data_IF_184854642355
#
_entry.id   IF_184854642355
#
_cell.length_a   1.000
_cell.length_b   1.000
_cell.length_c   1.000
_cell.angle_alpha   90.00
_cell.angle_beta   90.00
_cell.angle_gamma   90.00
#
_symmetry.space_group_name_H-M   'P 1'
#
loop_
_entity.id
_entity.type
_entity.pdbx_description
1 polymer ?
#
# COMPACT_ATOMS: atom_id res chain seq x y z
N UNK A 1 4.18 9.30 -9.47
CA UNK A 1 3.70 8.10 -8.32
C UNK A 1 4.53 7.16 -7.57
N UNK A 2 5.86 6.55 -8.24
CA UNK A 2 6.89 6.23 -7.61
C UNK A 2 7.99 6.73 -7.29
N UNK A 3 7.93 7.68 -7.57
CA UNK A 3 8.82 8.92 -6.58
C UNK A 3 8.46 9.72 -5.23
N UNK A 4 6.84 9.16 -5.11
CA UNK A 4 6.50 9.54 -3.81
C UNK A 4 6.27 8.02 -3.30
N UNK A 5 6.27 7.10 -3.47
CA UNK A 5 6.60 5.81 -3.17
C UNK A 5 8.02 6.04 -2.63
N UNK A 6 9.14 6.24 -2.77
CA UNK A 6 10.33 6.06 -2.72
C UNK A 6 11.02 7.02 -1.51
N UNK A 7 9.84 8.12 -1.42
CA UNK A 7 10.04 9.22 -0.46
C UNK A 7 9.59 8.95 0.47
N UNK A 8 8.17 7.93 0.77
CA UNK A 8 7.46 7.60 1.63
C UNK A 8 8.71 6.32 2.12
N UNK A 9 8.90 5.54 1.39
CA UNK A 9 10.04 4.37 2.11
C UNK A 9 11.02 4.78 2.62
N UNK A 10 11.80 6.10 1.75
CA UNK A 10 13.41 6.47 2.70
C UNK A 10 12.47 7.03 4.19
N UNK A 11 11.32 7.74 4.41
CA UNK A 11 11.30 8.57 5.43
C UNK A 11 10.71 7.73 6.34
N UNK A 12 10.73 6.31 5.92
CA UNK A 12 9.76 5.02 7.02
C UNK A 12 11.12 4.46 7.92
N UNK A 13 12.18 4.40 6.70
CA UNK A 13 13.66 3.82 7.00
C UNK A 13 14.04 4.91 8.30
N UNK A 14 14.50 6.14 7.75
CA UNK A 14 14.79 7.16 8.70
C UNK A 14 14.32 6.86 10.18
N UNK A 15 13.21 7.09 10.17
CA UNK A 15 12.32 6.63 11.68
C UNK A 15 12.54 5.10 12.36
N UNK A 16 13.36 4.51 11.85
CA UNK A 16 13.80 2.95 12.59
C UNK A 16 15.06 3.07 13.09
N UNK A 17 15.52 4.54 13.39
CA UNK A 17 16.74 4.67 14.15
C UNK A 17 16.26 5.09 15.45
N UNK A 18 17.29 4.01 16.32
CA UNK A 18 16.81 5.17 17.85
C UNK A 18 17.57 6.20 18.08
N UNK A 19 17.77 7.08 17.65
CA UNK A 19 17.59 8.38 17.89
C UNK A 19 16.55 9.07 17.98
N UNK A 20 16.00 8.42 16.62
CA UNK A 20 14.52 8.79 16.17
C UNK A 20 13.52 8.41 17.52
N UNK A 21 14.18 7.56 17.84
CA UNK A 21 12.64 6.95 18.70
C UNK A 21 12.99 7.83 20.29
N UNK A 22 14.07 8.12 20.51
CA UNK A 22 14.41 8.82 21.74
C UNK A 22 13.72 10.30 21.51
N UNK A 23 13.52 10.85 20.32
CA UNK A 23 13.46 12.07 20.39
C UNK A 23 12.11 11.99 20.19
N UNK A 24 11.22 11.06 19.86
CA UNK A 24 9.70 10.51 19.83
C UNK A 24 9.09 10.39 21.15
N UNK A 25 10.17 9.34 21.98
CA UNK A 25 9.32 9.13 23.29
C UNK A 25 9.83 10.18 24.13
N UNK A 26 10.32 11.22 24.19
CA UNK A 26 10.70 12.23 24.81
C UNK A 26 9.98 13.17 24.36
N UNK A 27 9.28 13.81 23.59
CA UNK A 27 8.25 14.32 22.78
C UNK A 27 7.10 14.21 23.39
N UNK A 28 6.51 12.82 23.49
CA UNK A 28 5.45 11.80 23.91
C UNK A 28 5.83 11.83 25.31
N UNK A 29 6.33 11.82 26.07
CA UNK A 29 6.83 12.23 27.93
C UNK A 29 6.45 13.70 28.06
N UNK A 30 6.46 14.40 27.41
CA UNK A 30 6.58 16.25 27.37
C UNK A 30 5.17 16.66 27.15
N UNK A 31 4.42 15.76 26.34
CA UNK A 31 3.11 15.97 25.64
C UNK A 31 2.48 15.62 26.93
N UNK A 32 2.80 14.08 27.49
CA UNK A 32 2.16 13.57 29.01
C UNK A 32 1.98 14.18 29.78
N UNK A 33 3.21 14.95 30.40
CA UNK A 33 3.10 15.77 31.73
C UNK A 33 2.43 16.95 31.15
N UNK A 34 2.45 17.36 30.28
CA UNK A 34 1.97 19.16 29.43
C UNK A 34 0.03 19.12 29.91
N UNK A 35 0.07 17.91 29.74
CA UNK A 35 -1.48 17.21 29.83
C UNK A 35 -2.05 16.57 30.84
N UNK A 36 -1.31 16.72 32.07
CA UNK A 36 -1.23 16.00 33.82
C UNK A 36 -1.80 14.37 33.08
N UNK A 37 -1.56 13.51 32.04
CA UNK A 37 -1.86 12.32 31.74
C UNK A 37 -1.13 11.85 32.64
N UNK A 38 -1.22 10.21 32.16
CA UNK A 38 -0.51 9.28 33.10
C UNK A 38 0.99 8.86 32.00
N UNK A 39 2.12 8.81 32.97
CA UNK A 39 2.72 8.70 32.35
C UNK A 39 2.97 7.25 31.47
N UNK A 40 4.13 7.67 30.45
CA UNK A 40 4.43 6.37 29.37
C UNK A 40 4.55 5.32 30.07
N UNK A 41 3.68 4.02 30.19
CA UNK A 41 4.00 3.37 31.30
C UNK A 41 4.27 1.45 30.35
N UNK A 42 5.34 0.57 30.95
CA UNK A 42 5.03 -0.46 30.23
C UNK A 42 3.75 -1.25 30.37
N UNK A 43 3.23 -2.25 29.16
CA UNK A 43 2.32 -2.71 29.43
C UNK A 43 1.95 -3.82 30.75
N UNK A 44 1.05 -3.74 31.37
CA UNK A 44 0.84 -4.44 32.75
C UNK A 44 0.63 -5.99 32.08
N UNK A 45 1.60 -6.83 32.05
CA UNK A 45 1.80 -8.37 32.27
C UNK A 45 0.48 -9.19 32.94
N UNK A 46 -0.18 -9.54 32.38
CA UNK A 46 -1.30 -10.47 32.42
C UNK A 46 -0.42 -11.47 33.48
N UNK A 47 -0.34 -11.91 34.25
CA UNK A 47 0.15 -13.39 34.80
C UNK A 47 -1.38 -14.60 34.85
N UNK A 48 -0.70 -15.72 33.51
CA UNK A 48 -1.79 -16.39 33.54
C UNK A 48 -1.94 -17.20 35.08
N UNK A 49 -3.29 -17.96 35.41
CA UNK A 49 -4.07 -18.54 36.24
C UNK A 49 -2.87 -19.66 36.25
N UNK A 50 -2.43 -19.96 37.82
CA UNK A 50 -1.34 -21.00 38.31
C UNK A 50 -2.02 -22.20 38.10
N UNK A 51 -2.86 -22.69 37.59
CA UNK A 51 -3.77 -23.85 36.83
C UNK A 51 -3.07 -24.15 35.44
N UNK A 52 -2.58 -22.86 34.14
CA UNK A 52 -2.42 -23.26 33.04
C UNK A 52 -1.10 -23.14 32.66
N UNK A 53 0.28 -22.61 33.76
CA UNK A 53 1.32 -22.40 33.70
C UNK A 53 2.39 -23.39 34.76
N UNK A 54 3.27 -24.02 34.12
CA UNK A 54 4.30 -24.99 34.76
C UNK A 54 5.21 -24.10 35.60
N UNK A 55 6.30 -24.59 36.07
CA UNK A 55 7.25 -23.56 36.00
C UNK A 55 8.11 -22.64 35.28
N UNK A 56 7.68 -22.44 34.46
CA UNK A 56 7.64 -21.65 33.32
C UNK A 56 7.50 -20.15 33.79
N UNK A 57 9.17 -19.61 33.66
CA UNK A 57 8.65 -17.60 34.15
C UNK A 57 7.39 -17.21 33.14
N UNK A 58 6.85 -16.08 33.15
CA UNK A 58 6.02 -15.46 32.72
C UNK A 58 7.31 -14.35 31.79
N UNK A 59 6.64 -14.44 30.55
CA UNK A 59 8.00 -13.35 29.20
C UNK A 59 7.66 -12.00 30.19
N UNK A 60 8.84 -11.62 30.57
CA UNK A 60 8.69 -10.15 31.32
C UNK A 60 9.48 -9.90 30.36
N UNK A 61 8.99 -8.43 29.18
CA UNK A 61 9.84 -7.21 29.09
C UNK A 61 10.35 -6.35 29.49
N UNK A 62 11.89 -6.76 29.93
CA UNK A 62 12.38 -5.89 31.23
C UNK A 62 12.86 -4.53 31.28
N UNK A 63 12.85 -4.23 29.98
CA UNK A 63 13.21 -3.01 29.70
C UNK A 63 13.01 -1.65 28.55
N UNK A 64 13.13 -0.61 28.56
CA UNK A 64 12.75 0.76 27.80
C UNK A 64 13.34 0.14 26.29
N UNK A 65 13.79 -1.00 26.24
CA UNK A 65 14.49 -1.68 24.80
C UNK A 65 13.54 -2.56 24.59
N UNK A 66 12.50 -2.28 24.71
CA UNK A 66 11.17 -3.34 24.77
C UNK A 66 10.47 -2.46 23.94
N UNK A 67 10.21 -1.26 24.57
CA UNK A 67 9.36 -0.43 23.59
C UNK A 67 9.75 -0.29 22.34
N UNK A 68 11.07 0.20 22.24
CA UNK A 68 12.12 0.71 20.85
C UNK A 68 11.83 -0.83 20.00
N UNK A 69 11.84 -1.86 20.71
CA UNK A 69 11.43 -3.10 19.79
C UNK A 69 10.38 -3.28 19.33
N UNK A 70 8.52 -2.58 20.17
CA UNK A 70 8.05 -2.83 19.30
C UNK A 70 7.85 -1.75 18.65
N UNK A 71 8.13 -0.76 19.06
CA UNK A 71 8.13 0.70 17.91
C UNK A 71 8.58 0.31 16.09
N UNK A 72 10.18 -0.09 16.48
CA UNK A 72 10.43 -1.13 15.14
C UNK A 72 9.54 -2.29 14.72
N UNK A 73 8.73 -2.83 15.52
CA UNK A 73 8.45 -4.06 14.87
C UNK A 73 7.36 -3.42 14.28
N UNK A 74 6.36 -2.44 14.62
CA UNK A 74 5.43 -1.87 13.83
C UNK A 74 5.83 -0.63 13.08
N UNK A 75 7.43 0.03 12.23
CA UNK A 75 7.72 0.19 11.24
C UNK A 75 8.25 -0.54 10.70
N UNK A 76 8.51 -1.90 11.10
CA UNK A 76 8.96 -3.41 10.09
C UNK A 76 7.75 -3.63 9.46
N UNK A 77 6.54 -3.84 10.06
CA UNK A 77 5.29 -4.34 9.43
C UNK A 77 5.05 -3.15 8.60
N UNK A 78 4.65 -1.76 8.76
CA UNK A 78 4.42 -0.88 7.98
C UNK A 78 5.28 -0.68 6.38
N UNK A 79 6.64 -0.53 6.76
CA UNK A 79 7.21 -0.86 5.81
C UNK A 79 6.83 -2.06 4.86
N UNK A 80 7.19 -3.22 5.42
CA UNK A 80 6.46 -4.95 4.51
C UNK A 80 5.01 -4.78 4.23
N UNK A 81 4.31 -3.76 4.72
CA UNK A 81 3.11 -3.51 4.19
C UNK A 81 2.89 -2.69 2.95
N UNK A 82 3.79 -1.76 2.85
CA UNK A 82 4.34 -0.23 2.13
C UNK A 82 4.65 -1.33 0.72
N UNK A 83 5.81 -2.10 0.74
CA UNK A 83 7.02 -2.64 0.02
C UNK A 83 5.59 -3.83 -0.85
N UNK A 84 4.86 -4.21 -0.11
CA UNK A 84 3.52 -5.94 -0.59
C UNK A 84 2.76 -4.83 -2.25
N UNK A 85 2.57 -4.02 -1.25
CA UNK A 85 1.93 -2.58 -1.75
C UNK A 85 2.22 -2.46 -3.85
N UNK A 86 3.51 -1.59 -3.60
CA UNK A 86 4.18 -1.02 -4.51
C UNK A 86 5.39 -1.47 -5.06
N UNK A 87 5.54 -2.42 -4.79
CA UNK A 87 6.66 -3.42 -5.09
C UNK A 87 5.73 -4.65 -5.81
N UNK A 88 4.67 -4.45 -6.52
CA UNK A 88 4.23 -5.74 -7.20
C UNK A 88 4.38 -6.01 -8.23
N UNK A 89 4.46 -7.10 -9.51
CA UNK A 89 4.92 -7.24 -10.14
C UNK A 89 3.95 -6.45 -11.31
N UNK A 90 4.30 -5.78 -11.89
CA UNK A 90 3.79 -4.68 -12.97
C UNK A 90 3.44 -3.63 -12.78
N UNK A 91 3.40 -3.37 -11.46
CA UNK A 91 2.59 -2.03 -11.04
C UNK A 91 3.67 -0.84 -11.97
N UNK A 92 4.93 -0.68 -11.52
CA UNK A 92 5.72 0.18 -11.87
C UNK A 92 5.53 0.11 -13.69
N UNK A 93 5.58 -0.73 -14.11
CA UNK A 93 5.19 -0.86 -15.81
C UNK A 93 3.58 -0.03 -16.62
N UNK A 94 3.33 -0.34 -15.55
CA UNK A 94 1.61 0.23 -15.76
C UNK A 94 1.93 1.48 -15.55
N UNK A 95 2.51 2.26 -14.94
CA UNK A 95 2.94 3.93 -14.28
C UNK A 95 3.92 4.22 -15.54
N UNK A 96 4.91 3.30 -16.29
CA UNK A 96 5.97 3.67 -17.41
C UNK A 96 4.76 3.75 -18.91
N UNK A 97 3.56 2.56 -18.77
CA UNK A 97 3.19 2.79 -19.97
C UNK A 97 2.35 4.15 -19.88
N UNK A 98 1.29 4.55 -19.13
CA UNK A 98 0.53 5.60 -18.67
C UNK A 98 1.93 6.77 -19.45
N UNK A 99 2.69 7.08 -19.02
CA UNK A 99 3.35 8.22 -19.11
C UNK A 99 4.38 8.09 -19.98
N UNK A 100 4.76 7.20 -20.88
CA UNK A 100 5.74 7.10 -21.85
C UNK A 100 4.78 6.17 -22.69
N UNK A 101 3.73 5.68 -22.99
CA UNK A 101 3.05 4.89 -24.08
C UNK A 101 3.98 3.84 -24.08
N UNK A 102 4.46 3.09 -23.51
CA UNK A 102 5.67 1.67 -23.43
C UNK A 102 5.02 0.63 -23.28
N UNK A 103 4.28 0.18 -24.26
CA UNK A 103 3.07 -1.12 -23.69
C UNK A 103 3.68 -2.33 -23.90
N UNK A 104 3.33 -2.88 -22.47
CA UNK A 104 4.44 -4.17 -21.78
C UNK A 104 2.91 -5.41 -22.39
N UNK A 105 3.47 -6.25 -22.32
CA UNK A 105 2.42 -7.40 -22.45
C UNK A 105 1.37 -8.15 -20.86
N UNK A 106 2.11 -7.14 -19.77
CA UNK A 106 1.73 -7.36 -18.55
C UNK A 106 0.12 -6.42 -18.33
N UNK A 107 -0.14 -5.84 -19.64
CA UNK A 107 -1.25 -5.40 -19.40
C UNK A 107 -2.80 -6.39 -19.79
N UNK A 108 -2.07 -7.69 -20.68
CA UNK A 108 -2.85 -8.36 -20.83
C UNK A 108 -3.15 -9.00 -19.62
N UNK A 109 -3.05 -9.37 -18.27
CA UNK A 109 -3.22 -9.79 -17.48
C UNK A 109 -4.50 -8.91 -16.77
N UNK A 110 -5.00 -8.34 -17.28
CA UNK A 110 -6.00 -7.95 -16.96
C UNK A 110 -7.00 -7.53 -17.90
N UNK A 111 -8.31 -8.09 -17.52
CA UNK A 111 -9.35 -8.71 -18.40
C UNK A 111 -10.26 -7.47 -18.53
N UNK A 112 -10.53 -6.02 -17.96
CA UNK A 112 -10.57 -4.66 -18.13
C UNK A 112 -9.98 -3.86 -18.88
N UNK A 113 -8.92 -4.70 -18.96
CA UNK A 113 -7.72 -4.00 -20.13
C UNK A 113 -7.63 -4.30 -21.37
N UNK A 114 -7.77 -3.63 -22.39
CA UNK A 114 -7.80 -4.18 -24.15
C UNK A 114 -6.13 -3.54 -24.32
N UNK A 115 -5.48 -4.32 -24.37
CA UNK A 115 -3.90 -3.55 -24.64
C UNK A 115 -3.68 -2.72 -26.44
N UNK A 116 -4.77 -3.30 -27.60
CA UNK A 116 -4.64 -2.47 -28.67
C UNK A 116 -5.50 -1.28 -28.44
N UNK A 117 -6.51 -1.03 -27.83
CA UNK A 117 -7.44 -0.10 -27.44
C UNK A 117 -6.57 1.36 -26.68
N UNK A 118 -6.22 0.49 -25.66
CA UNK A 118 -5.24 1.43 -24.45
C UNK A 118 -4.10 1.99 -25.25
N UNK A 119 -3.49 1.30 -26.44
CA UNK A 119 -2.26 1.81 -26.92
C UNK A 119 -2.95 2.89 -28.10
N UNK A 120 -3.69 2.96 -28.41
CA UNK A 120 -4.57 4.24 -29.03
C UNK A 120 -4.83 5.68 -28.79
N UNK A 121 -5.70 5.40 -27.23
CA UNK A 121 -6.13 5.71 -26.68
C UNK A 121 -5.28 6.82 -25.93
N UNK A 122 -3.77 5.84 -25.11
CA UNK A 122 -2.46 6.50 -24.94
C UNK A 122 -2.30 7.53 -25.80
N UNK A 123 -1.92 7.44 -26.80
CA UNK A 123 -1.04 7.92 -28.42
C UNK A 123 -2.09 8.84 -28.51
N UNK A 124 -3.48 8.73 -28.91
CA UNK A 124 -4.39 10.44 -28.58
C UNK A 124 -4.34 10.87 -27.30
N UNK A 125 -4.45 10.26 -26.36
CA UNK A 125 -4.26 11.69 -25.29
C UNK A 125 -3.22 12.01 -24.77
N UNK A 126 -1.70 11.81 -25.20
CA UNK A 126 -0.51 12.48 -25.32
C UNK A 126 -0.31 13.48 -26.42
N UNK A 127 -1.25 13.33 -27.25
CA UNK A 127 -1.05 13.77 -28.55
C UNK A 127 -2.15 15.34 -28.25
N UNK A 128 -3.28 15.13 -27.42
CA UNK A 128 -4.21 16.05 -26.65
C UNK A 128 -4.37 16.83 -25.22
N UNK A 129 -3.43 16.21 -24.22
CA UNK A 129 -2.77 16.55 -23.45
C UNK A 129 -1.71 16.53 -23.17
N UNK A 130 -0.58 17.91 -22.10
CA UNK A 130 0.16 17.69 -21.80
C UNK A 130 -0.10 17.15 -20.27
N UNK A 131 0.84 16.24 -19.63
CA UNK A 131 0.83 15.75 -18.44
C UNK A 131 2.40 15.42 -18.11
N UNK A 132 2.77 15.03 -16.40
CA UNK A 132 4.06 15.01 -16.15
C UNK A 132 3.61 13.48 -15.29
N UNK A 133 2.74 13.89 -14.22
CA UNK A 133 2.20 12.74 -13.25
C UNK A 133 1.10 12.28 -13.58
N UNK A 134 0.97 10.59 -13.13
CA UNK A 134 -0.01 10.24 -13.27
C UNK A 134 -1.11 10.49 -12.62
N UNK A 135 -1.06 11.70 -10.95
CA UNK A 135 -2.03 12.81 -10.87
C UNK A 135 -2.40 13.39 -11.71
N UNK A 136 -1.94 14.09 -12.63
CA UNK A 136 -2.37 14.96 -13.84
C UNK A 136 -3.16 14.22 -14.58
N UNK A 137 -2.67 13.26 -15.28
CA UNK A 137 -3.65 12.21 -15.76
C UNK A 137 -4.99 12.02 -14.98
N UNK A 138 -5.31 11.43 -13.47
CA UNK A 138 -6.14 11.82 -12.88
C UNK A 138 -6.85 12.90 -12.97
N UNK A 139 -6.41 13.95 -12.66
CA UNK A 139 -6.92 15.37 -12.36
C UNK A 139 -7.97 15.90 -14.11
N UNK A 140 -6.95 15.39 -15.19
CA UNK A 140 -7.24 16.08 -16.71
C UNK A 140 -8.84 14.81 -17.09
N UNK A 141 -8.60 13.87 -16.85
CA UNK A 141 -9.55 12.72 -16.82
C UNK A 141 -11.18 13.13 -16.04
N UNK A 142 -10.78 13.71 -14.96
CA UNK A 142 -11.94 14.06 -13.93
C UNK A 142 -12.68 15.32 -14.22
N UNK A 143 -12.13 16.03 -14.97
CA UNK A 143 -11.96 17.70 -15.17
C UNK A 143 -13.05 17.32 -16.73
N UNK A 144 -13.00 16.18 -17.44
CA UNK A 144 -13.69 15.63 -19.00
C UNK A 144 -15.26 15.56 -18.73
N UNK A 145 -15.74 16.01 -19.56
CA UNK A 145 -17.12 15.99 -20.21
C UNK A 145 -17.55 14.43 -19.84
N UNK A 146 -18.30 14.19 -19.64
CA UNK A 146 -18.55 12.45 -20.01
C UNK A 146 -18.54 11.71 -21.15
N UNK A 147 -19.08 12.33 -21.92
CA UNK A 147 -18.61 11.98 -23.52
C UNK A 147 -17.27 11.87 -23.67
N UNK A 148 -16.71 12.51 -23.17
CA UNK A 148 -14.95 12.69 -24.05
C UNK A 148 -14.42 11.96 -23.09
N UNK A 149 -14.72 11.81 -21.68
CA UNK A 149 -14.34 10.55 -20.78
C UNK A 149 -14.69 9.22 -21.69
N UNK A 150 -15.50 9.02 -22.01
CA UNK A 150 -15.73 7.63 -22.61
C UNK A 150 -15.11 7.55 -23.89
N UNK A 151 -14.42 7.90 -24.55
CA UNK A 151 -13.38 8.11 -25.39
C UNK A 151 -12.23 7.25 -24.81
N UNK A 152 -12.05 7.90 -23.70
CA UNK A 152 -11.05 7.43 -22.90
C UNK A 152 -10.67 6.39 -22.01
N UNK A 153 -11.53 5.12 -22.14
CA UNK A 153 -12.05 4.60 -21.11
C UNK A 153 -11.22 3.44 -20.40
N UNK A 154 -10.39 3.16 -21.70
CA UNK A 154 -8.95 2.30 -21.17
C UNK A 154 -8.01 3.15 -20.75
N UNK A 155 -7.65 4.45 -20.81
CA UNK A 155 -6.85 5.01 -20.35
C UNK A 155 -7.57 5.32 -18.42
N UNK A 156 -8.75 5.60 -18.33
CA UNK A 156 -9.35 5.80 -16.90
C UNK A 156 -9.09 4.56 -16.57
N UNK A 157 -9.55 3.17 -17.20
CA UNK A 157 -9.35 2.00 -16.84
C UNK A 157 -8.19 1.86 -16.53
N UNK A 158 -6.68 2.21 -16.82
CA UNK A 158 -5.38 1.86 -16.40
C UNK A 158 -5.29 3.16 -15.14
N UNK A 159 -5.55 4.26 -14.94
CA UNK A 159 -5.74 5.08 -14.18
C UNK A 159 -6.06 4.79 -12.49
N UNK A 160 -7.47 4.07 -13.05
CA UNK A 160 -8.22 3.53 -12.01
C UNK A 160 -7.13 2.43 -11.05
N UNK A 161 -6.41 1.58 -11.82
CA UNK A 161 -6.17 0.35 -11.79
C UNK A 161 -4.78 0.56 -10.87
N UNK A 162 -3.84 1.90 -11.26
CA UNK A 162 -2.66 2.42 -10.42
C UNK A 162 -3.36 3.44 -9.36
N UNK A 163 -4.73 3.61 -9.06
CA UNK A 163 -4.89 4.38 -7.90
C UNK A 163 -5.38 3.50 -6.91
N UNK A 164 -5.93 2.77 -7.24
CA UNK A 164 -6.76 1.64 -6.50
C UNK A 164 -6.16 0.15 -6.66
N UNK A 165 -5.69 0.01 -7.03
CA UNK A 165 -4.89 -1.61 -6.37
C UNK A 165 -4.04 -1.20 -5.30
N UNK A 166 -2.97 -0.50 -5.38
CA UNK A 166 -2.39 -0.42 -3.59
C UNK A 166 -3.18 -0.10 -2.71
N UNK A 167 -4.40 0.44 -2.86
CA UNK A 167 -5.40 1.02 -1.71
C UNK A 167 -6.43 -0.49 -1.29
N UNK A 168 -6.28 -1.42 -1.67
CA UNK A 168 -7.05 -2.63 -1.83
C UNK A 168 -5.72 -3.54 -0.80
N UNK A 169 -5.89 -4.13 0.27
CA UNK A 169 -5.27 -5.02 0.90
C UNK A 169 -5.88 -6.78 0.61
N UNK A 170 -6.74 -6.62 -0.80
CA UNK A 170 -7.11 -7.84 -0.67
C UNK A 170 -6.57 -8.60 -1.99
N UNK A 171 -5.32 -9.62 -1.75
CA UNK A 171 -4.71 -10.47 -1.82
C UNK A 171 -5.75 -11.73 -1.65
N UNK A 172 -6.51 -11.97 -1.06
CA UNK A 172 -7.48 -12.99 -0.57
C UNK A 172 -8.60 -12.71 -1.55
N UNK A 173 -8.79 -11.81 -2.41
CA UNK A 173 -9.95 -11.65 -3.31
C UNK A 173 -9.84 -12.72 -4.51
N UNK A 174 -8.03 -11.96 -4.84
CA UNK A 174 -8.01 -12.78 -6.59
C UNK A 174 -7.89 -14.00 -6.10
N UNK A 175 -7.88 -14.71 -5.09
CA UNK A 175 -8.14 -16.00 -4.66
C UNK A 175 -9.53 -16.78 -4.40
N UNK A 176 -10.46 -16.07 -4.17
CA UNK A 176 -11.58 -16.15 -3.89
C UNK A 176 -12.15 -16.17 -5.41
N UNK A 177 -12.18 -15.44 -6.10
CA UNK A 177 -12.79 -15.21 -7.40
C UNK A 177 -12.04 -16.36 -8.29
N UNK A 178 -10.94 -17.01 -8.69
CA UNK A 178 -10.30 -17.82 -9.18
C UNK A 178 -10.81 -18.94 -8.57
N UNK A 179 -11.19 -19.35 -7.40
CA UNK A 179 -11.50 -20.73 -6.68
C UNK A 179 -13.13 -20.89 -6.65
N UNK A 180 -13.92 -19.80 -6.98
CA UNK A 180 -15.49 -20.10 -7.66
C UNK A 180 -15.32 -20.62 -8.88
N UNK A 181 -14.56 -20.60 -9.99
CA UNK A 181 -14.49 -20.53 -11.61
C UNK A 181 -14.22 -21.69 -11.69
N UNK A 182 -13.38 -22.61 -10.61
CA UNK A 182 -12.52 -23.99 -10.85
C UNK A 182 -14.25 -24.89 -10.21
N UNK A 183 -14.75 -24.43 -9.36
CA UNK A 183 -16.10 -25.13 -8.80
C UNK A 183 -16.97 -25.58 -9.93
N UNK A 184 -17.48 -24.43 -10.93
CA UNK A 184 -18.34 -24.51 -11.82
C UNK A 184 -18.09 -25.20 -12.59
N UNK A 185 -16.84 -24.99 -12.88
CA UNK A 185 -16.43 -26.21 -14.49
C UNK A 185 -16.25 -27.41 -13.88
N UNK A 186 -16.67 -28.17 -12.84
CA UNK A 186 -16.49 -29.53 -12.33
C UNK A 186 -18.13 -30.13 -12.06
N UNK A 187 -18.72 -29.92 -12.50
CA UNK A 187 -20.89 -30.01 -12.10
C UNK A 187 -21.49 -30.15 -14.06
N UNK A 188 -20.45 -30.08 -15.03
CA UNK A 188 -20.79 -30.52 -16.31
C UNK A 188 -19.83 -31.53 -17.24
N UNK A 189 -19.95 -32.56 -16.68
CA UNK A 189 -19.36 -33.70 -16.70
C UNK A 189 -20.27 -35.29 -16.47
#
# INVERSE_FOLDING_TARGET
>A
MLEAVDHVKTSIQDKRTEENFDVLFSKATAVATKLDLQPIQMPHVRKPTKHYTGQTAAHIHPDAQSLCDESNSTMDTVNTQFIERFEQAGFHKHENELLHGDMDKAVDEYPELNSRLLQVQLAMFGATYTYETSSDVASIIREMVPEVRGLFGQVEALVRLLLVVPASSAEAERSFERRLKTIQCLDHR
#
